data_IF_251637547499
#
_entry.id   IF_251637547499
#
_cell.length_a   1.000
_cell.length_b   1.000
_cell.length_c   1.000
_cell.angle_alpha   90.00
_cell.angle_beta   90.00
_cell.angle_gamma   90.00
#
_symmetry.space_group_name_H-M   'P 1'
#
loop_
_entity.id
_entity.type
_entity.pdbx_description
1 polymer ?
#
# COMPACT_ATOMS: atom_id res chain seq x y z
N UNK A 1 -1.11 8.46 -10.62
CA UNK A 1 -1.79 7.95 -9.51
C UNK A 1 -2.06 6.49 -9.51
N UNK A 2 -1.13 5.73 -8.05
CA UNK A 2 -1.58 4.56 -8.46
C UNK A 2 -2.01 4.01 -7.07
N UNK A 3 -3.31 3.07 -7.26
CA UNK A 3 -3.72 1.88 -5.59
C UNK A 3 -3.33 0.29 -5.73
N UNK A 4 -2.93 0.65 -4.61
CA UNK A 4 -2.37 -0.61 -3.94
C UNK A 4 -3.70 -0.91 -3.10
N UNK A 5 -4.64 -2.22 -3.02
CA UNK A 5 -5.67 -2.92 -2.71
C UNK A 5 -5.31 -4.14 -1.65
N UNK A 6 -5.40 -4.03 -0.49
CA UNK A 6 -4.81 -5.51 0.86
C UNK A 6 -6.37 -5.84 1.97
N UNK A 7 -6.52 -7.05 0.92
CA UNK A 7 -7.51 -7.39 1.70
C UNK A 7 -7.44 -9.02 2.18
N UNK A 8 -7.43 -9.06 3.69
CA UNK A 8 -7.53 -10.57 4.31
C UNK A 8 -8.61 -10.66 5.23
N UNK A 9 -8.91 -11.55 5.61
CA UNK A 9 -9.70 -12.26 6.75
C UNK A 9 -9.10 -12.24 8.31
N UNK A 10 -7.76 -12.35 7.79
CA UNK A 10 -6.84 -12.31 8.80
C UNK A 10 -6.01 -11.09 8.92
N UNK A 11 -5.87 -10.64 10.09
CA UNK A 11 -5.52 -8.92 10.38
C UNK A 11 -3.94 -8.60 10.81
N UNK A 12 -2.86 -10.23 10.86
CA UNK A 12 -1.73 -10.39 11.01
C UNK A 12 -1.22 -10.61 9.56
N UNK A 13 -2.06 -11.30 8.95
CA UNK A 13 -1.41 -11.19 7.45
C UNK A 13 -1.47 -10.14 6.63
N UNK A 14 -2.43 -9.23 7.00
CA UNK A 14 -2.73 -8.58 6.02
C UNK A 14 -1.80 -6.80 6.61
N UNK A 15 -1.15 -6.79 7.80
CA UNK A 15 -0.54 -6.27 8.54
C UNK A 15 1.32 -6.62 8.11
N UNK A 16 1.27 -7.61 7.99
CA UNK A 16 2.77 -8.29 7.23
C UNK A 16 2.77 -7.48 5.99
N UNK A 17 2.05 -7.52 4.61
CA UNK A 17 1.70 -7.85 3.64
C UNK A 17 1.80 -6.11 3.41
N UNK A 18 1.41 -5.47 4.08
CA UNK A 18 1.23 -3.61 4.10
C UNK A 18 2.88 -3.51 4.63
N UNK A 19 3.34 -4.34 5.71
CA UNK A 19 4.65 -3.71 5.95
C UNK A 19 5.91 -4.11 4.90
N UNK A 20 5.81 -5.33 4.48
CA UNK A 20 6.41 -6.37 3.32
C UNK A 20 6.65 -5.15 2.28
N UNK A 21 5.06 -4.85 1.55
CA UNK A 21 4.76 -3.87 0.59
C UNK A 21 5.71 -2.11 0.61
N UNK A 22 5.77 -1.84 1.90
CA UNK A 22 6.23 -0.65 2.33
C UNK A 22 7.81 -0.81 2.14
N UNK A 23 8.60 -1.60 2.70
CA UNK A 23 9.45 -1.77 2.41
C UNK A 23 10.48 -2.14 0.80
N UNK A 24 9.32 -2.95 0.28
CA UNK A 24 9.78 -3.11 -1.11
C UNK A 24 9.63 -1.51 -2.09
N UNK A 25 8.86 -0.66 -1.48
CA UNK A 25 8.43 0.45 -2.28
C UNK A 25 8.99 1.90 -1.34
N UNK A 26 9.71 1.51 -0.61
CA UNK A 26 10.25 2.62 0.36
C UNK A 26 10.32 4.28 -0.81
N UNK A 27 10.33 4.16 -2.27
CA UNK A 27 10.61 5.58 -2.98
C UNK A 27 8.98 5.86 -3.08
N UNK A 28 8.57 4.86 -3.03
CA UNK A 28 6.60 5.64 -3.01
C UNK A 28 6.52 6.49 -2.21
N UNK A 29 5.41 7.62 -2.86
CA UNK A 29 5.12 8.64 -2.08
C UNK A 29 3.61 8.30 -1.46
N UNK A 30 3.39 8.12 -0.38
CA UNK A 30 2.06 7.89 0.42
C UNK A 30 1.11 9.04 -0.07
N UNK A 31 0.36 9.04 -0.53
CA UNK A 31 -0.99 10.23 -0.68
C UNK A 31 -2.06 10.09 0.05
N UNK A 32 -2.52 9.03 0.15
CA UNK A 32 -3.60 8.44 1.14
C UNK A 32 -3.92 7.36 1.63
N UNK A 33 -4.17 6.51 2.87
CA UNK A 33 -4.84 5.36 3.00
C UNK A 33 -5.73 5.48 3.67
N UNK A 34 -7.23 4.27 2.89
CA UNK A 34 -8.63 4.15 3.59
C UNK A 34 -8.68 2.56 3.77
N UNK A 35 -9.45 2.52 4.72
CA UNK A 35 -9.39 1.53 5.48
C UNK A 35 -11.15 1.38 5.50
N UNK A 36 -11.73 -0.05 5.32
CA UNK A 36 -12.76 -0.57 4.90
C UNK A 36 -13.23 -1.53 5.81
N UNK A 37 -13.73 -1.55 7.22
CA UNK A 37 -13.44 -3.31 8.05
C UNK A 37 -15.09 -3.21 8.33
N UNK A 38 -15.65 -4.58 7.33
CA UNK A 38 -16.96 -5.31 7.44
C UNK A 38 -16.65 -6.37 7.78
N UNK A 39 -17.08 -7.58 7.13
CA UNK A 39 -16.33 -9.09 7.01
C UNK A 39 -15.11 -9.55 6.80
N UNK A 40 -14.61 -8.84 6.15
CA UNK A 40 -13.47 -8.48 5.55
C UNK A 40 -12.64 -7.37 5.53
N UNK A 41 -11.42 -7.27 6.15
CA UNK A 41 -10.49 -6.43 5.82
C UNK A 41 -9.66 -5.83 4.88
N UNK A 42 -10.34 -4.41 4.40
CA UNK A 42 -10.43 -3.69 3.06
C UNK A 42 -9.05 -2.42 3.43
N UNK A 43 -7.86 -2.70 2.71
CA UNK A 43 -6.80 -1.67 2.96
C UNK A 43 -6.27 -1.08 1.36
N UNK A 44 -6.74 0.20 1.28
CA UNK A 44 -6.07 1.33 0.44
C UNK A 44 -5.08 1.99 0.47
N UNK A 45 -4.23 1.82 -0.29
CA UNK A 45 -3.27 2.98 -0.63
C UNK A 45 -3.09 3.28 -1.85
N UNK A 46 -3.03 4.91 -1.84
CA UNK A 46 -3.04 5.91 -2.90
C UNK A 46 -1.46 5.98 -2.68
N UNK A 47 -0.79 6.08 -3.71
CA UNK A 47 0.53 6.42 -3.70
C UNK A 47 0.85 7.06 -5.05
N UNK A 48 1.95 7.64 -4.93
CA UNK A 48 2.42 8.01 -5.85
C UNK A 48 4.23 8.04 -6.42
N UNK A 49 4.90 7.53 -7.78
CA UNK A 49 6.37 6.98 -7.76
C UNK A 49 6.79 8.37 -8.15
N UNK A 50 7.68 8.35 -7.38
CA UNK A 50 8.76 9.76 -7.89
C UNK A 50 8.74 9.64 -9.05
N UNK A 51 8.69 10.98 -9.78
CA UNK A 51 9.17 11.24 -11.22
C UNK A 51 10.90 11.63 -10.94
N UNK A 52 11.47 10.85 -10.28
CA UNK A 52 13.10 10.61 -10.64
C UNK A 52 13.53 10.57 -12.40
N UNK A 53 14.21 11.27 -12.96
CA UNK A 53 14.95 10.92 -14.12
C UNK A 53 15.88 10.12 -14.02
N UNK A 54 15.58 8.79 -14.75
CA UNK A 54 16.19 7.83 -14.57
C UNK A 54 17.90 8.60 -15.87
N UNK A 55 19.01 8.60 -14.55
CA UNK A 55 20.17 9.03 -14.88
C UNK A 55 20.45 7.78 -15.34
N UNK A 56 21.01 7.75 -17.16
CA UNK A 56 21.38 6.51 -17.86
C UNK A 56 22.57 6.60 -17.31
#
# INVERSE_FOLDING_TARGET
MNVKIFTSPDTRILEKEINQWFEDNSWVKVLNITQSTGSVTVISIWYAEPNVPILG
#
